data_IF_575268101661
#
_entry.id   IF_575268101661
#
_cell.length_a   1.000
_cell.length_b   1.000
_cell.length_c   1.000
_cell.angle_alpha   90.00
_cell.angle_beta   90.00
_cell.angle_gamma   90.00
#
_symmetry.space_group_name_H-M   'P 1'
#
loop_
_entity.id
_entity.type
_entity.pdbx_description
1 polymer ?
#
# COMPACT_ATOMS: atom_id res chain seq x y z
N UNK A 1 3.83 32.24 -12.98
CA UNK A 1 2.79 33.08 -11.58
C UNK A 1 1.85 31.62 -11.13
N UNK A 2 1.80 31.69 -10.22
CA UNK A 2 0.94 30.82 -9.55
C UNK A 2 -0.32 32.08 -9.14
N UNK A 3 -2.14 31.62 -9.65
CA UNK A 3 -2.95 32.03 -9.29
C UNK A 3 -3.06 32.15 -7.99
N UNK A 4 -3.55 33.18 -6.99
CA UNK A 4 -3.66 32.80 -5.30
C UNK A 4 -4.98 32.23 -5.25
N UNK A 5 -5.44 31.64 -4.55
CA UNK A 5 -6.77 31.19 -3.88
C UNK A 5 -6.85 31.68 -3.23
N UNK A 6 -8.32 32.51 -2.97
CA UNK A 6 -8.98 33.32 -1.84
C UNK A 6 -10.29 32.39 -1.67
N UNK A 7 -10.33 32.06 -0.43
CA UNK A 7 -11.87 31.76 0.21
C UNK A 7 -12.86 32.76 0.10
N UNK A 8 -12.21 34.00 0.44
CA UNK A 8 -13.68 34.88 -0.22
C UNK A 8 -14.04 34.69 -1.74
N UNK A 9 -13.85 34.20 -2.68
CA UNK A 9 -14.41 34.23 -3.99
C UNK A 9 -15.25 32.72 -4.38
N UNK A 10 -15.35 31.84 -2.81
CA UNK A 10 -16.16 30.78 -2.91
C UNK A 10 -17.63 31.12 -2.47
N UNK A 11 -18.39 30.87 -2.55
CA UNK A 11 -20.13 31.12 -1.96
C UNK A 11 -20.37 30.01 -1.63
N UNK A 12 -19.79 28.14 -2.10
CA UNK A 12 -20.09 27.17 -1.40
C UNK A 12 -18.79 26.88 -0.96
N UNK A 13 -18.76 26.00 0.06
CA UNK A 13 -17.52 24.88 0.21
C UNK A 13 -18.04 23.62 0.48
N UNK A 14 -17.83 22.71 -0.01
CA UNK A 14 -18.39 21.03 0.36
C UNK A 14 -16.79 20.66 0.64
N UNK A 15 -17.25 20.12 2.01
CA UNK A 15 -16.10 18.79 2.84
C UNK A 15 -16.78 17.61 2.54
N UNK A 16 -15.71 16.60 2.35
CA UNK A 16 -15.81 15.64 2.91
C UNK A 16 -16.08 14.99 4.01
N UNK A 17 -16.70 13.84 4.21
CA UNK A 17 -17.13 13.46 5.71
C UNK A 17 -15.79 12.63 6.48
N UNK A 18 -15.31 11.79 5.79
CA UNK A 18 -14.40 10.69 6.39
C UNK A 18 -13.03 10.68 6.40
N UNK A 19 -12.41 10.77 7.35
CA UNK A 19 -11.05 11.57 7.58
C UNK A 19 -10.89 13.09 7.29
N UNK A 20 -12.50 13.72 6.84
CA UNK A 20 -11.74 14.91 6.92
C UNK A 20 -12.71 16.15 7.68
N UNK A 21 -14.36 15.77 8.24
CA UNK A 21 -15.28 15.70 9.06
C UNK A 21 -15.49 15.02 10.25
N UNK A 22 -15.40 13.92 10.16
CA UNK A 22 -15.71 12.77 10.87
C UNK A 22 -13.97 12.40 11.11
N UNK A 23 -13.42 12.64 12.13
CA UNK A 23 -11.97 11.50 13.04
C UNK A 23 -11.96 10.31 13.31
N UNK A 24 -11.38 9.52 12.78
CA UNK A 24 -11.36 8.29 13.27
C UNK A 24 -10.27 8.36 13.81
N UNK A 25 -10.50 7.12 15.38
CA UNK A 25 -8.96 6.56 15.74
C UNK A 25 -8.56 5.60 14.44
N UNK A 26 -7.49 6.01 14.34
CA UNK A 26 -6.54 5.19 13.32
C UNK A 26 -6.24 3.86 13.62
N UNK A 27 -5.80 3.77 14.74
CA UNK A 27 -4.83 2.60 15.44
C UNK A 27 -6.51 1.52 15.42
N UNK A 28 -7.56 1.66 16.16
CA UNK A 28 -8.69 1.25 16.31
C UNK A 28 -9.47 0.42 14.80
N UNK A 29 -9.70 2.07 13.78
CA UNK A 29 -10.46 1.69 12.57
C UNK A 29 -9.39 0.65 11.65
N UNK A 30 -7.92 0.87 11.43
CA UNK A 30 -7.54 0.38 10.72
C UNK A 30 -6.79 -1.02 11.32
N UNK A 31 -7.27 -1.72 12.73
CA UNK A 31 -7.57 -3.49 13.44
C UNK A 31 -8.67 -3.58 12.85
N UNK A 32 -9.94 -2.83 12.82
CA UNK A 32 -11.34 -3.36 12.57
C UNK A 32 -11.05 -3.76 10.92
N UNK A 33 -10.77 -2.92 10.53
CA UNK A 33 -10.35 -3.10 8.77
C UNK A 33 -9.64 -4.43 8.48
N UNK A 34 -8.47 -4.40 9.07
CA UNK A 34 -7.65 -5.50 8.90
C UNK A 34 -8.28 -7.05 9.37
N UNK A 35 -8.76 -7.23 10.69
CA UNK A 35 -9.41 -7.98 11.20
C UNK A 35 -10.59 -8.44 9.93
N UNK A 36 -11.11 -7.78 9.71
CA UNK A 36 -12.33 -7.86 9.01
C UNK A 36 -11.98 -8.49 7.91
N UNK A 37 -10.95 -7.98 7.01
CA UNK A 37 -10.33 -8.40 5.55
C UNK A 37 -9.53 -9.87 5.99
N UNK A 38 -8.83 -10.12 6.87
CA UNK A 38 -7.96 -11.24 7.32
C UNK A 38 -9.45 -12.54 7.66
N UNK A 39 -10.10 -12.11 8.48
CA UNK A 39 -11.62 -13.39 8.31
C UNK A 39 -11.94 -13.76 7.49
N UNK A 40 -12.38 -12.74 6.21
CA UNK A 40 -13.21 -13.04 5.45
C UNK A 40 -12.23 -14.04 4.31
N UNK A 41 -10.86 -13.81 4.38
CA UNK A 41 -9.94 -14.64 3.26
C UNK A 41 -10.08 -16.01 4.10
N UNK A 42 -9.68 -15.92 5.52
CA UNK A 42 -9.76 -17.57 6.07
C UNK A 42 -11.01 -18.23 5.99
N UNK A 43 -11.87 -17.73 6.42
CA UNK A 43 -13.06 -18.17 6.27
C UNK A 43 -13.77 -18.53 4.68
N UNK A 44 -13.62 -17.48 3.60
CA UNK A 44 -14.42 -18.06 2.77
C UNK A 44 -13.56 -17.89 1.57
N UNK A 45 -12.41 -17.65 1.60
CA UNK A 45 -11.53 -18.30 0.76
C UNK A 45 -10.25 -18.90 1.01
N UNK A 46 -9.90 -19.44 1.96
CA UNK A 46 -9.53 -20.69 2.80
C UNK A 46 -7.57 -20.46 2.43
N UNK A 47 -7.42 -19.02 2.91
CA UNK A 47 -6.64 -18.77 3.25
C UNK A 47 -5.99 -19.08 4.58
N UNK A 48 -4.66 -19.12 5.02
CA UNK A 48 -3.66 -19.64 6.20
C UNK A 48 -4.28 -18.69 6.97
N UNK A 49 -4.72 -19.50 8.61
CA UNK A 49 -5.55 -18.68 9.61
C UNK A 49 -4.51 -18.04 9.94
N UNK A 50 -3.01 -17.71 9.81
CA UNK A 50 -1.93 -17.19 10.03
C UNK A 50 -2.15 -15.47 9.93
N UNK A 51 -3.13 -15.39 9.37
CA UNK A 51 -3.56 -13.73 8.61
C UNK A 51 -4.08 -13.55 9.46
N UNK A 52 -4.77 -14.14 10.29
CA UNK A 52 -5.70 -13.57 11.83
C UNK A 52 -4.95 -13.71 13.39
N UNK A 53 -2.94 -13.82 13.06
CA UNK A 53 -2.24 -13.37 14.03
C UNK A 53 -1.63 -12.05 13.58
N UNK A 54 -2.16 -11.38 14.20
CA UNK A 54 -1.86 -9.78 14.36
C UNK A 54 -0.94 -9.23 15.79
N UNK A 55 0.17 -9.04 15.54
CA UNK A 55 1.09 -8.52 16.47
C UNK A 55 1.30 -6.79 16.33
N UNK A 56 1.39 -6.03 17.94
CA UNK A 56 1.29 -4.74 17.33
C UNK A 56 2.34 -3.89 16.88
N UNK A 57 3.91 -4.48 16.39
CA UNK A 57 5.01 -4.37 15.53
C UNK A 57 4.38 -4.66 14.33
N UNK A 58 3.38 -5.02 13.55
CA UNK A 58 3.24 -5.40 12.39
C UNK A 58 2.12 -3.78 11.71
N UNK A 59 1.48 -2.90 12.46
CA UNK A 59 1.33 -1.68 12.26
C UNK A 59 2.29 -0.72 11.11
N UNK A 60 3.41 -0.46 12.02
CA UNK A 60 4.48 0.12 11.38
C UNK A 60 5.04 -0.14 10.04
N UNK A 61 4.46 -1.16 9.45
CA UNK A 61 4.84 -1.33 8.24
C UNK A 61 3.85 -0.84 7.18
N UNK A 62 2.92 -0.53 7.78
CA UNK A 62 1.99 0.47 6.80
C UNK A 62 1.99 1.80 6.52
N UNK A 63 2.36 2.59 5.51
CA UNK A 63 2.74 3.72 5.01
C UNK A 63 1.75 4.12 3.99
N UNK A 64 1.13 5.63 3.92
CA UNK A 64 0.44 5.49 2.73
C UNK A 64 1.38 6.10 1.57
N UNK A 65 0.98 5.74 0.70
CA UNK A 65 1.84 5.60 -0.82
C UNK A 65 2.07 4.79 -0.75
N UNK A 66 2.64 3.89 -0.64
CA UNK A 66 2.79 2.49 -0.64
C UNK A 66 2.17 1.68 -1.94
N UNK A 67 3.16 1.32 -2.87
CA UNK A 67 2.57 0.22 -4.20
C UNK A 67 2.89 -0.81 -4.10
N UNK A 68 2.57 -1.93 -4.19
CA UNK A 68 2.03 -3.12 -4.50
C UNK A 68 2.52 -3.36 -5.68
N UNK A 69 3.76 -3.96 -6.08
CA UNK A 69 3.46 -4.63 -7.46
C UNK A 69 3.44 -5.79 -7.66
N UNK A 70 2.13 -6.49 -7.81
CA UNK A 70 1.86 -7.81 -8.15
C UNK A 70 1.90 -8.75 -9.01
N UNK A 71 3.29 -8.53 -9.58
CA UNK A 71 4.55 -9.26 -10.68
C UNK A 71 5.53 -9.94 -9.69
N UNK A 72 6.31 -8.39 -9.47
CA UNK A 72 6.74 -9.39 -8.34
C UNK A 72 6.72 -9.67 -6.90
N UNK A 73 5.57 -9.03 -6.27
CA UNK A 73 5.30 -9.30 -4.75
C UNK A 73 5.88 -8.42 -3.88
N UNK A 74 6.37 -7.32 -4.65
CA UNK A 74 7.05 -6.56 -3.62
C UNK A 74 6.14 -4.69 -3.26
N UNK A 75 6.71 -4.83 -2.00
CA UNK A 75 6.53 -3.47 -1.88
C UNK A 75 7.22 -2.19 -1.83
N UNK A 76 6.63 -1.37 -2.60
CA UNK A 76 7.77 -0.18 -2.76
C UNK A 76 7.42 1.40 -2.26
N UNK A 77 7.89 1.77 -1.71
CA UNK A 77 7.97 3.76 -1.23
C UNK A 77 8.39 4.44 -2.92
N UNK A 78 8.06 5.12 -3.37
CA UNK A 78 8.51 5.44 -4.33
C UNK A 78 9.28 7.59 -3.73
N UNK A 79 9.79 7.65 -4.33
CA UNK A 79 10.17 9.14 -4.82
C UNK A 79 9.30 9.91 -5.96
N UNK A 80 9.22 11.13 -5.58
CA UNK A 80 7.95 12.29 -6.92
C UNK A 80 8.68 11.34 -8.47
N UNK A 81 10.19 11.33 -8.24
CA UNK A 81 10.46 11.26 -9.86
C UNK A 81 10.52 9.30 -10.39
N UNK A 82 9.96 8.37 -8.89
CA UNK A 82 9.57 7.63 -9.48
C UNK A 82 10.72 6.99 -9.07
N UNK A 83 12.11 7.01 -8.13
CA UNK A 83 13.32 6.46 -7.64
C UNK A 83 12.51 5.37 -6.26
N UNK A 84 13.00 4.40 -6.38
CA UNK A 84 12.47 3.30 -5.31
C UNK A 84 13.18 3.57 -4.15
N UNK A 85 12.67 4.44 -3.19
CA UNK A 85 13.72 5.00 -2.01
C UNK A 85 13.52 3.52 -0.83
N UNK A 86 12.56 3.12 -0.64
CA UNK A 86 12.33 1.32 -0.10
C UNK A 86 11.60 0.58 0.11
N UNK A 87 11.51 -0.74 -0.33
CA UNK A 87 10.78 -1.83 -0.66
C UNK A 87 11.31 -3.02 -0.21
N UNK A 88 10.59 -4.00 -0.07
CA UNK A 88 10.33 -5.27 0.68
C UNK A 88 9.40 -6.25 -0.15
N UNK A 89 9.83 -7.32 0.15
CA UNK A 89 9.26 -8.78 -0.41
C UNK A 89 8.52 -9.45 0.48
N UNK A 90 7.12 -8.94 0.19
CA UNK A 90 6.36 -9.41 1.34
C UNK A 90 6.26 -8.66 2.35
N UNK A 91 6.78 -8.96 3.57
CA UNK A 91 7.02 -8.46 4.99
C UNK A 91 8.70 -7.94 5.18
N UNK A 92 9.57 -8.69 4.25
CA UNK A 92 11.01 -8.77 4.59
C UNK A 92 11.34 -7.71 3.86
N UNK A 93 11.99 -6.72 4.06
CA UNK A 93 12.55 -5.42 3.89
C UNK A 93 13.62 -5.53 2.90
N UNK A 94 13.46 -5.08 1.53
CA UNK A 94 15.33 -5.02 1.11
C UNK A 94 15.91 -4.51 1.38
N UNK A 95 17.16 -5.15 1.37
CA UNK A 95 18.33 -4.22 1.32
C UNK A 95 18.99 -3.55 0.22
N UNK A 96 19.85 -2.01 0.46
CA UNK A 96 20.06 -1.28 -0.83
C UNK A 96 20.65 -1.86 -2.08
N UNK A 97 21.17 -3.08 -1.80
CA UNK A 97 21.74 -4.20 -2.86
C UNK A 97 21.06 -4.95 -3.69
N UNK A 98 19.90 -5.14 -2.82
CA UNK A 98 18.71 -6.21 -3.54
C UNK A 98 18.22 -5.16 -4.26
N UNK A 99 17.78 -3.68 -3.66
CA UNK A 99 16.86 -3.12 -4.96
C UNK A 99 17.85 -2.13 -5.73
N UNK A 100 19.14 -2.25 -5.49
CA UNK A 100 20.00 -1.77 -6.58
C UNK A 100 20.01 -3.21 -7.92
N UNK A 101 20.32 -4.53 -7.38
CA UNK A 101 20.22 -5.62 -8.22
C UNK A 101 19.10 -5.93 -8.66
N UNK A 102 17.79 -5.46 -8.33
CA UNK A 102 16.25 -5.70 -8.56
C UNK A 102 15.97 -4.51 -9.70
N UNK A 103 15.79 -3.84 -9.28
CA UNK A 103 15.32 -2.17 -9.85
C UNK A 103 17.12 -1.33 -10.64
N UNK A 104 17.85 -1.74 -10.80
CA UNK A 104 19.01 -1.47 -11.20
C UNK A 104 19.64 0.05 -10.94
N UNK A 105 20.79 0.55 -11.13
CA UNK A 105 21.81 1.43 -10.42
C UNK A 105 20.82 2.39 -9.93
N UNK A 106 19.98 3.23 -10.59
CA UNK A 106 18.92 4.34 -10.56
C UNK A 106 17.37 3.93 -9.63
N UNK A 107 17.41 2.68 -9.39
CA UNK A 107 16.74 2.02 -8.20
C UNK A 107 15.18 2.86 -9.19
N UNK A 108 14.82 2.67 -10.41
CA UNK A 108 14.28 3.46 -11.31
C UNK A 108 13.19 2.34 -11.12
N UNK A 109 11.58 2.67 -10.82
CA UNK A 109 10.22 1.68 -11.21
C UNK A 109 9.92 1.57 -12.19
N UNK A 110 9.58 0.58 -13.23
CA UNK A 110 9.60 0.63 -14.49
C UNK A 110 7.69 0.93 -14.90
N UNK A 111 7.08 1.00 -13.91
CA UNK A 111 5.46 1.42 -14.25
C UNK A 111 5.80 2.79 -13.59
N UNK A 112 6.34 3.41 -12.85
CA UNK A 112 6.03 4.95 -12.67
C UNK A 112 5.55 5.81 -13.38
N UNK A 113 5.78 5.81 -15.07
CA UNK A 113 5.70 6.57 -15.57
C UNK A 113 3.71 6.94 -16.16
N UNK A 114 3.99 5.08 -16.44
CA UNK A 114 2.02 4.55 -16.57
C UNK A 114 1.72 4.55 -15.51
N UNK A 115 2.13 4.56 -14.67
CA UNK A 115 0.92 5.04 -12.98
C UNK A 115 0.78 6.33 -12.89
N UNK A 116 1.62 7.11 -12.88
CA UNK A 116 1.30 8.77 -12.94
C UNK A 116 0.22 8.83 -13.65
N UNK A 117 0.39 8.60 -14.74
CA UNK A 117 -0.31 8.28 -15.71
C UNK A 117 -2.31 8.22 -15.55
N UNK A 118 -2.14 7.07 -15.31
CA UNK A 118 -3.12 5.89 -14.96
C UNK A 118 -3.96 6.17 -13.59
N UNK A 119 -3.09 6.83 -12.65
CA UNK A 119 -3.66 7.13 -11.06
C UNK A 119 -4.24 8.38 -10.85
N UNK A 120 -4.57 8.92 -12.00
CA UNK A 120 -5.52 9.96 -12.26
C UNK A 120 -7.23 9.59 -12.37
N UNK A 121 -7.20 7.95 -13.10
CA UNK A 121 -8.19 7.84 -13.91
C UNK A 121 -8.23 6.10 -12.88
N UNK A 122 -7.89 5.41 -12.15
CA UNK A 122 -7.47 4.15 -11.65
C UNK A 122 -6.75 3.94 -10.51
N UNK A 123 -6.85 3.55 -9.29
CA UNK A 123 -6.19 2.67 -8.27
C UNK A 123 -5.58 1.49 -8.54
N UNK A 124 -6.29 0.94 -9.63
CA UNK A 124 -5.80 -0.44 -9.70
C UNK A 124 -5.56 -0.40 -11.66
N UNK A 125 -4.46 -1.20 -11.10
CA UNK A 125 -3.66 -1.84 -12.31
C UNK A 125 -3.68 -3.03 -12.55
N UNK A 126 -3.49 -3.95 -13.36
CA UNK A 126 -3.48 -5.82 -13.36
C UNK A 126 -1.99 -5.47 -12.57
N UNK A 127 -1.27 -5.04 -12.61
CA UNK A 127 0.17 -5.30 -12.42
C UNK A 127 0.71 -4.35 -10.99
N UNK A 128 -0.27 -3.30 -10.37
CA UNK A 128 0.05 -2.69 -9.33
C UNK A 128 -1.48 -2.21 -8.77
N UNK A 129 -1.02 -1.97 -7.21
CA UNK A 129 -2.03 -1.27 -6.79
C UNK A 129 -1.71 -0.21 -5.74
N UNK A 130 -1.76 0.99 -5.46
CA UNK A 130 -2.15 2.09 -5.15
C UNK A 130 -2.41 2.13 -3.87
N UNK A 131 -1.98 2.05 -2.29
CA UNK A 131 -2.51 1.85 -1.12
C UNK A 131 -2.36 3.87 -0.87
N UNK A 132 -3.60 4.79 -0.95
CA UNK A 132 -3.39 6.22 -0.78
C UNK A 132 -4.34 6.39 0.29
N UNK A 133 -5.44 5.80 0.66
CA UNK A 133 -6.09 6.29 1.42
C UNK A 133 -5.92 5.41 2.82
N UNK A 134 -7.12 5.99 4.39
CA UNK A 134 -6.81 5.32 5.23
C UNK A 134 -7.67 4.14 5.30
N UNK A 135 -8.67 3.53 4.36
CA UNK A 135 -9.66 2.60 4.37
C UNK A 135 -9.36 1.06 3.72
N UNK A 136 -8.23 1.47 2.98
CA UNK A 136 -7.58 0.29 2.38
C UNK A 136 -5.73 0.12 2.95
N UNK A 137 -5.32 1.03 3.65
CA UNK A 137 -4.21 1.12 3.92
C UNK A 137 -3.87 -0.04 4.97
N UNK A 138 -4.67 -0.49 5.93
CA UNK A 138 -4.58 -1.92 7.06
C UNK A 138 -4.20 -3.27 5.57
N UNK A 139 -4.52 -2.92 4.65
CA UNK A 139 -4.33 -4.21 3.45
C UNK A 139 -3.01 -4.01 2.78
N UNK A 140 -1.92 -3.08 3.41
CA UNK A 140 -1.10 -3.53 2.88
C UNK A 140 -0.05 -4.65 3.30
N UNK A 141 -0.38 -4.49 4.95
CA UNK A 141 0.29 -5.57 5.41
C UNK A 141 -0.47 -6.77 5.37
N UNK A 142 -1.59 -6.99 5.10
CA UNK A 142 -2.18 -8.95 4.45
C UNK A 142 -1.81 -8.66 3.47
N UNK A 143 -1.29 -8.13 2.14
CA UNK A 143 -0.53 -8.45 0.87
C UNK A 143 0.57 -9.12 1.11
N UNK A 144 1.38 -8.13 2.06
CA UNK A 144 2.79 -8.26 2.65
C UNK A 144 3.26 -10.12 3.38
N UNK A 145 1.82 -10.28 3.85
CA UNK A 145 1.61 -11.88 4.61
C UNK A 145 1.47 -12.76 3.43
N UNK A 146 0.33 -12.45 2.83
CA UNK A 146 -0.33 -13.46 1.61
C UNK A 146 1.37 -13.56 0.82
N UNK A 147 1.69 -12.60 0.16
CA UNK A 147 3.16 -13.18 -0.19
C UNK A 147 4.30 -13.59 -0.05
N UNK A 148 4.40 -13.45 1.71
CA UNK A 148 5.29 -14.31 2.59
C UNK A 148 4.66 -15.95 2.54
N UNK A 149 3.54 -16.28 2.66
CA UNK A 149 2.52 -17.37 2.62
C UNK A 149 3.23 -18.24 1.37
N UNK A 150 2.85 -17.43 0.35
CA UNK A 150 3.16 -17.91 -1.37
C UNK A 150 5.07 -18.35 -1.17
N UNK A 151 5.70 -17.29 -0.54
CA UNK A 151 6.71 -17.65 -0.92
C UNK A 151 7.56 -18.97 -0.33
N UNK A 152 6.80 -19.17 1.22
CA UNK A 152 7.08 -20.34 1.84
C UNK A 152 6.71 -21.94 1.21
N UNK A 153 5.45 -21.87 0.35
CA UNK A 153 4.92 -22.71 -0.31
C UNK A 153 5.89 -23.19 -1.69
N UNK A 154 6.27 -22.19 -1.87
CA UNK A 154 7.05 -22.40 -3.17
C UNK A 154 8.05 -22.62 -3.02
N UNK A 155 9.58 -22.79 -1.73
CA UNK A 155 10.60 -23.03 -1.26
C UNK A 155 10.25 -24.03 -0.38
N UNK A 156 9.11 -24.98 -0.22
CA UNK A 156 8.83 -26.21 -0.05
C UNK A 156 8.52 -27.53 -0.83
N UNK A 157 8.63 -27.05 -2.28
CA UNK A 157 8.07 -27.59 -3.75
C UNK A 157 9.95 -27.59 -4.01
#
# INVERSE_FOLDING_TARGET
MSDYFSLSNCDVIGFDLDHTLCRYHLKETSRLIYESFARYLVEHKGYDKDLLNLTPASWDFCFKGLVVDLEDGNLVKLAEDGTVLRASHGTSDLSTDEIIKHYGPKKEWQHFYICLVTFIFFNVHAKYYFYDNYFDLPGVLLCGKVVDMLHKVTAAL
#
